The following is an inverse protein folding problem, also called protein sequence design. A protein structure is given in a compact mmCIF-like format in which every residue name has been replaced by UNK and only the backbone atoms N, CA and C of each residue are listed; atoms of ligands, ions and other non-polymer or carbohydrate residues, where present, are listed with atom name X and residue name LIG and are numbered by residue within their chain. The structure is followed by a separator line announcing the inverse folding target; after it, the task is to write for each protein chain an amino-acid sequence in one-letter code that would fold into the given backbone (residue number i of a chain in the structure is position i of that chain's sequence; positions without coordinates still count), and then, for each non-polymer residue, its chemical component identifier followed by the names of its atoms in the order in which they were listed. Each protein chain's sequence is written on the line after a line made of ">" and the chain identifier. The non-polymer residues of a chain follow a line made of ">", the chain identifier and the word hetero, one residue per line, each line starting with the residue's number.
data_IF_846671877086
#
_entry.id   IF_846671877086
#
_cell.length_a   1.000
_cell.length_b   1.000
_cell.length_c   1.000
_cell.angle_alpha   90.00
_cell.angle_beta   90.00
_cell.angle_gamma   90.00
#
_symmetry.space_group_name_H-M   'P 1'
#
loop_
_entity.id
_entity.type
_entity.pdbx_description
1 polymer ?
#
# COMPACT_ATOMS: atom_id res chain seq x y z
N UNK A 1 -0.79 -8.08 8.17
CA UNK A 1 -2.12 -7.98 7.39
C UNK A 1 -3.10 -7.59 7.53
N UNK A 2 -3.97 -6.35 7.02
CA UNK A 2 -4.46 -5.29 7.41
C UNK A 2 -6.30 -5.79 7.17
N UNK A 3 -7.41 -5.43 7.80
CA UNK A 3 -8.43 -6.32 7.96
C UNK A 3 -9.31 -5.65 6.36
N UNK A 4 -8.71 -4.81 5.71
CA UNK A 4 -9.22 -4.67 4.38
C UNK A 4 -9.04 -5.39 3.21
N UNK A 5 -7.78 -6.37 3.31
CA UNK A 5 -7.32 -6.84 2.28
C UNK A 5 -7.94 -8.88 2.33
N UNK A 6 -8.49 -9.19 3.82
CA UNK A 6 -9.36 -9.87 4.57
C UNK A 6 -10.27 -9.61 3.96
N UNK A 7 -11.18 -8.55 4.32
CA UNK A 7 -12.57 -8.60 3.69
C UNK A 7 -12.84 -8.79 2.24
N UNK A 8 -11.74 -8.32 0.83
CA UNK A 8 -12.19 -8.20 0.02
C UNK A 8 -11.57 -9.46 -0.63
N UNK A 9 -10.71 -10.31 0.22
CA UNK A 9 -10.61 -11.89 -0.37
C UNK A 9 -12.02 -12.69 0.15
N UNK A 10 -12.81 -11.95 0.59
CA UNK A 10 -14.18 -12.58 1.17
C UNK A 10 -15.42 -12.04 0.11
N UNK A 11 -15.19 -10.73 -0.13
CA UNK A 11 -16.48 -9.96 -0.40
C UNK A 11 -16.22 -9.61 -2.07
N UNK A 12 -14.77 -9.84 -2.42
CA UNK A 12 -14.81 -9.42 -4.14
C UNK A 12 -14.68 -8.13 -4.36
N UNK A 13 -14.80 -7.11 -3.17
CA UNK A 13 -14.65 -5.78 -3.13
C UNK A 13 -13.20 -5.12 -4.22
N UNK A 14 -13.44 -4.39 -5.36
CA UNK A 14 -11.85 -3.85 -5.79
C UNK A 14 -11.41 -3.01 -4.26
N UNK A 15 -9.97 -3.37 -4.03
CA UNK A 15 -9.13 -2.90 -3.14
C UNK A 15 -8.55 -1.28 -3.67
N UNK A 16 -8.42 -0.32 -3.74
CA UNK A 16 -7.50 0.78 -3.38
C UNK A 16 -6.23 0.54 -2.80
N UNK A 17 -5.09 0.08 -3.30
CA UNK A 17 -3.59 0.00 -3.38
C UNK A 17 -3.20 1.06 -3.41
N UNK A 18 -2.56 1.70 -1.99
CA UNK A 18 -1.63 3.12 -2.14
C UNK A 18 -0.38 2.50 -2.36
N UNK A 19 0.47 3.12 -3.11
CA UNK A 19 1.83 3.19 -3.12
C UNK A 19 2.50 4.81 -2.83
N UNK A 20 3.46 4.14 -1.70
CA UNK A 20 4.03 5.73 -0.90
C UNK A 20 5.17 5.71 -1.47
N UNK A 21 5.67 6.52 -1.93
CA UNK A 21 7.15 6.44 -3.02
C UNK A 21 8.33 7.44 -1.43
N UNK A 22 7.07 8.18 -1.00
CA UNK A 22 8.27 9.19 0.00
C UNK A 22 7.55 9.32 1.18
N UNK A 23 7.83 10.06 2.07
CA UNK A 23 7.31 10.06 3.78
C UNK A 23 5.89 11.41 3.02
N UNK A 24 5.31 11.60 3.00
CA UNK A 24 4.18 12.67 2.63
C UNK A 24 3.64 13.10 4.15
N UNK A 25 4.16 14.75 4.50
CA UNK A 25 3.52 14.90 5.65
C UNK A 25 1.97 15.05 5.95
N UNK A 26 1.10 14.76 6.91
CA UNK A 26 -0.31 14.16 7.07
C UNK A 26 -1.12 15.77 6.33
N UNK A 27 -0.29 16.87 6.83
CA UNK A 27 -0.95 18.08 6.78
C UNK A 27 -1.03 18.86 5.13
N UNK A 28 -0.39 17.91 4.09
CA UNK A 28 -0.22 18.20 2.96
C UNK A 28 -0.97 17.15 1.71
N UNK A 29 -1.77 16.23 3.09
CA UNK A 29 -2.59 15.22 2.22
C UNK A 29 -4.40 15.37 2.47
N UNK A 30 -4.42 15.66 1.24
CA UNK A 30 -6.55 15.92 1.11
C UNK A 30 -6.71 14.69 2.32
N UNK A 31 -8.23 15.49 3.28
CA UNK A 31 -8.73 14.41 4.07
C UNK A 31 -9.47 13.07 3.56
N UNK A 32 -9.92 13.63 2.44
CA UNK A 32 -10.34 11.53 1.79
C UNK A 32 -9.14 10.96 1.33
N UNK A 33 -8.07 11.51 0.92
CA UNK A 33 -7.11 11.15 0.54
C UNK A 33 -6.09 10.20 1.95
N UNK A 34 -6.23 11.10 3.22
CA UNK A 34 -5.83 10.42 4.68
C UNK A 34 -6.96 9.39 4.75
N UNK A 35 -8.32 9.44 4.75
CA UNK A 35 -8.96 8.58 5.11
C UNK A 35 -9.14 7.27 4.58
N UNK A 36 -8.90 6.85 3.13
CA UNK A 36 -8.72 5.66 2.49
C UNK A 36 -7.22 5.62 2.83
N UNK A 37 -5.76 6.27 2.83
CA UNK A 37 -4.80 5.48 3.45
C UNK A 37 -4.99 4.92 4.83
N UNK A 38 -5.88 5.54 5.70
CA UNK A 38 -5.41 4.95 7.33
C UNK A 38 -6.82 3.21 6.73
N UNK A 39 -7.90 3.89 6.11
CA UNK A 39 -8.61 2.24 5.66
C UNK A 39 -7.91 1.32 4.72
N UNK A 40 -7.10 1.80 3.90
CA UNK A 40 -6.68 0.51 2.57
C UNK A 40 -5.79 0.51 3.00
N UNK A 41 -4.89 -0.73 2.22
CA UNK A 41 -3.80 -1.47 2.08
C UNK A 41 -2.39 -0.38 1.41
N UNK A 42 -1.44 -0.06 2.10
CA UNK A 42 -0.34 0.73 1.52
C UNK A 42 0.76 -0.30 1.34
N UNK A 43 1.50 0.06 0.58
CA UNK A 43 3.00 -0.20 0.25
C UNK A 43 3.63 0.83 -0.26
N UNK A 44 4.76 1.07 1.27
CA UNK A 44 5.89 1.70 1.13
C UNK A 44 7.08 1.46 0.25
N UNK A 45 7.58 2.10 -0.86
CA UNK A 45 8.91 2.31 -1.88
C UNK A 45 9.47 1.95 -0.70
N UNK A 46 10.50 1.32 -0.82
CA UNK A 46 12.20 1.10 0.08
C UNK A 46 12.86 2.11 -0.02
N UNK A 47 12.89 3.06 -0.89
CA UNK A 47 13.67 4.03 -1.00
C UNK A 47 14.82 3.64 -1.88
N UNK A 48 15.37 4.78 -2.59
CA UNK A 48 17.16 4.24 -3.68
C UNK A 48 18.34 3.72 -3.43
N UNK A 49 18.38 4.02 -1.81
CA UNK A 49 19.20 3.48 -0.90
C UNK A 49 18.59 1.99 -0.20
N UNK A 50 17.73 1.24 -0.39
CA UNK A 50 17.29 0.01 0.32
C UNK A 50 18.21 -0.80 -0.36
N UNK A 51 18.64 -1.88 0.64
CA UNK A 51 19.06 -3.29 0.95
C UNK A 51 18.62 -3.83 -1.04
N UNK A 52 18.94 -4.22 -1.75
CA UNK A 52 18.39 -4.99 -2.67
C UNK A 52 17.07 -6.01 -2.22
N UNK A 53 17.44 -6.80 -0.63
CA UNK A 53 16.12 -7.73 -0.39
C UNK A 53 15.16 -6.83 -0.33
N UNK A 54 15.07 -5.79 0.70
CA UNK A 54 13.97 -4.76 0.44
C UNK A 54 13.55 -4.48 -0.84
N UNK A 55 14.25 -4.36 -1.99
CA UNK A 55 13.63 -3.77 -3.19
C UNK A 55 13.08 -4.59 -3.74
N UNK A 56 13.28 -6.00 -3.53
CA UNK A 56 12.62 -7.59 -4.08
C UNK A 56 11.87 -7.60 -3.22
N UNK A 57 11.60 -7.70 -2.34
CA UNK A 57 10.49 -8.34 -1.39
C UNK A 57 9.09 -6.77 -1.48
N UNK A 58 9.47 -5.77 -1.74
CA UNK A 58 8.52 -4.57 -2.02
C UNK A 58 7.66 -5.33 -3.57
N UNK A 59 8.84 -5.35 -4.61
CA UNK A 59 8.57 -5.52 -5.85
C UNK A 59 7.47 -7.23 -5.76
N UNK A 60 7.82 -8.19 -5.07
CA UNK A 60 7.09 -9.32 -4.51
C UNK A 60 5.81 -9.18 -4.31
N UNK A 61 5.49 -8.02 -3.16
CA UNK A 61 4.54 -7.67 -2.56
C UNK A 61 3.56 -6.99 -3.51
N UNK A 62 3.72 -6.05 -4.00
CA UNK A 62 3.46 -5.34 -5.05
C UNK A 62 2.66 -6.55 -6.37
N UNK A 63 3.44 -7.45 -6.76
CA UNK A 63 2.65 -8.09 -7.89
C UNK A 63 1.87 -9.23 -7.39
N UNK A 64 2.25 -9.35 -6.15
CA UNK A 64 1.00 -10.50 -5.40
C UNK A 64 -0.48 -9.40 -5.38
N UNK A 65 0.36 -8.07 -4.98
CA UNK A 65 -1.18 -7.30 -4.43
C UNK A 65 -1.97 -6.63 -6.05
N UNK A 66 -1.71 -7.19 -7.00
CA UNK A 66 -2.40 -6.44 -8.38
C UNK A 66 -2.79 -8.01 -8.78
N UNK A 67 -1.97 -9.21 -8.50
CA UNK A 67 -2.76 -9.97 -9.19
C UNK A 67 -4.23 -10.88 -8.46
N UNK A 68 -4.45 -10.59 -7.70
CA UNK A 68 -5.65 -10.74 -6.64
C UNK A 68 -6.78 -9.55 -7.21
#
# INVERSE_FOLDING_TARGET
>A
MQMATMEAAHTGRDVLLFLLYEDVPSQQLPRDVMYNLQSSTYITFPGTRAEPSLVRDFWTRLAQAIRQ
#
